data_IF_549276975649
#
_entry.id   IF_549276975649
#
_cell.length_a   1.000
_cell.length_b   1.000
_cell.length_c   1.000
_cell.angle_alpha   90.00
_cell.angle_beta   90.00
_cell.angle_gamma   90.00
#
_symmetry.space_group_name_H-M   'P 1'
#
loop_
_entity.id
_entity.type
_entity.pdbx_description
1 polymer ?
#
# COMPACT_ATOMS: atom_id res chain seq x y z
N UNK A 1 4.69 21.76 -20.96
CA UNK A 1 4.75 19.96 -20.89
C UNK A 1 4.03 19.55 -19.67
N UNK A 2 3.40 20.58 -18.49
CA UNK A 2 3.05 20.51 -17.82
C UNK A 2 1.67 19.61 -17.41
N UNK A 3 1.19 20.42 -18.12
CA UNK A 3 -0.69 20.46 -18.53
C UNK A 3 -0.75 18.99 -18.70
N UNK A 4 -0.32 18.49 -19.49
CA UNK A 4 -0.48 16.92 -19.91
C UNK A 4 -0.26 15.87 -18.78
N UNK A 5 0.52 16.43 -18.05
CA UNK A 5 1.21 15.39 -16.59
C UNK A 5 -0.44 15.81 -15.90
N UNK A 6 -0.50 16.87 -15.78
CA UNK A 6 -1.35 17.43 -14.58
C UNK A 6 -3.00 16.90 -15.04
N UNK A 7 -3.74 16.73 -16.21
CA UNK A 7 -4.03 15.68 -16.66
C UNK A 7 -4.60 14.35 -16.49
N UNK A 8 -3.23 13.43 -16.58
CA UNK A 8 -3.21 12.47 -16.00
C UNK A 8 -3.35 11.89 -14.91
N UNK A 9 -2.63 12.76 -13.91
CA UNK A 9 -2.85 12.92 -12.66
C UNK A 9 -4.21 12.79 -12.23
N UNK A 10 -5.44 14.04 -12.66
CA UNK A 10 -6.33 13.90 -12.44
C UNK A 10 -7.32 12.53 -12.70
N UNK A 11 -7.19 11.93 -14.03
CA UNK A 11 -7.47 10.81 -14.34
C UNK A 11 -7.15 9.82 -13.27
N UNK A 12 -6.09 9.49 -13.16
CA UNK A 12 -5.56 8.39 -12.50
C UNK A 12 -6.19 8.58 -11.29
N UNK A 13 -6.23 9.67 -10.23
CA UNK A 13 -6.65 9.83 -8.96
C UNK A 13 -7.86 9.43 -9.08
N UNK A 14 -8.88 9.91 -10.46
CA UNK A 14 -10.49 9.76 -10.43
C UNK A 14 -10.04 7.54 -10.80
N UNK A 15 -9.25 7.41 -10.93
CA UNK A 15 -9.38 6.09 -11.74
C UNK A 15 -8.87 5.16 -9.96
N UNK A 16 -7.90 5.29 -9.80
CA UNK A 16 -8.09 4.46 -8.17
C UNK A 16 -8.98 5.10 -6.96
N UNK A 17 -9.79 3.48 -7.33
CA UNK A 17 -10.67 3.13 -6.39
C UNK A 17 -10.77 2.36 -5.88
N UNK A 18 -9.54 1.35 -5.80
CA UNK A 18 -8.98 0.76 -4.66
C UNK A 18 -7.65 0.69 -4.12
N UNK A 19 -6.94 0.90 -3.34
CA UNK A 19 -5.48 0.77 -3.07
C UNK A 19 -5.69 -0.76 -2.50
N UNK A 20 -4.24 -1.78 -2.45
CA UNK A 20 -3.75 -2.61 -2.45
C UNK A 20 -2.88 -2.07 -1.59
N UNK A 21 -2.77 -3.00 -0.28
CA UNK A 21 -1.72 -3.20 0.72
C UNK A 21 -1.40 -4.20 1.61
N UNK A 22 -0.19 -4.14 2.10
CA UNK A 22 -0.30 -5.54 2.96
C UNK A 22 -0.37 -4.78 4.37
N UNK A 23 -1.15 -5.62 5.52
CA UNK A 23 -0.78 -5.28 6.58
C UNK A 23 0.03 -6.65 7.61
N UNK A 24 0.48 -6.25 8.72
CA UNK A 24 1.30 -7.41 9.81
C UNK A 24 -0.25 -7.81 10.30
N UNK A 25 -0.11 -9.28 10.51
CA UNK A 25 -1.54 -9.71 11.11
C UNK A 25 -1.37 -9.73 12.66
N UNK A 26 -0.77 -9.38 13.31
CA UNK A 26 -0.09 -9.15 14.79
C UNK A 26 -0.39 -7.62 14.94
N UNK A 27 -0.23 -6.56 14.51
CA UNK A 27 -0.63 -5.35 14.88
C UNK A 27 -1.33 -4.49 14.27
N UNK A 28 -1.43 -5.35 12.92
CA UNK A 28 -2.77 -4.32 11.72
C UNK A 28 -1.77 -3.00 11.50
N UNK A 29 -0.39 -2.89 11.56
CA UNK A 29 0.29 -1.54 10.55
C UNK A 29 0.26 -1.85 9.23
N UNK A 30 0.16 -1.62 8.17
CA UNK A 30 -0.02 -1.18 7.07
C UNK A 30 2.29 -1.21 6.72
N UNK A 31 2.51 -2.49 6.15
CA UNK A 31 3.80 -2.88 5.66
C UNK A 31 4.69 -2.76 4.31
N UNK A 32 5.07 -1.88 4.75
CA UNK A 32 6.27 -1.31 3.57
C UNK A 32 6.73 -2.20 2.62
N UNK A 33 7.16 -2.03 1.80
CA UNK A 33 7.99 -2.90 0.59
C UNK A 33 9.39 -3.66 1.18
N UNK A 34 9.45 -2.94 1.92
CA UNK A 34 10.55 -3.47 2.30
C UNK A 34 10.48 -4.84 3.60
N UNK A 35 9.31 -4.25 4.43
CA UNK A 35 8.88 -5.35 5.59
C UNK A 35 8.35 -6.47 4.12
N UNK A 36 7.63 -6.09 3.43
CA UNK A 36 6.98 -6.84 2.69
C UNK A 36 8.11 -8.53 1.88
N UNK A 37 9.05 -7.73 1.41
CA UNK A 37 10.27 -8.56 0.71
C UNK A 37 10.80 -9.59 2.04
N UNK A 38 11.12 -9.17 2.77
CA UNK A 38 12.33 -9.53 3.96
C UNK A 38 11.12 -10.28 5.22
N UNK A 39 9.20 -10.26 4.65
CA UNK A 39 8.94 -10.70 5.80
C UNK A 39 8.94 -10.54 7.15
N UNK A 40 9.14 -9.32 7.61
CA UNK A 40 9.23 -8.65 8.74
C UNK A 40 8.93 -7.64 9.25
N UNK A 41 8.38 -7.38 10.39
CA UNK A 41 7.14 -6.57 10.89
C UNK A 41 8.54 -5.45 11.94
N UNK A 42 8.33 -4.06 11.58
CA UNK A 42 9.84 -3.58 11.85
C UNK A 42 9.11 -3.11 13.09
N UNK A 43 7.85 -3.35 13.57
CA UNK A 43 6.98 -2.33 14.72
C UNK A 43 6.60 -3.87 15.91
N UNK A 44 6.67 -4.62 15.19
CA UNK A 44 6.69 -6.26 16.49
C UNK A 44 8.14 -6.82 16.65
N UNK A 45 8.84 -6.38 15.93
CA UNK A 45 10.11 -7.36 15.79
C UNK A 45 9.91 -8.84 15.14
N UNK A 46 8.72 -9.09 14.52
CA UNK A 46 8.18 -10.38 14.42
C UNK A 46 8.87 -10.93 12.94
N UNK A 47 8.76 -11.97 12.59
CA UNK A 47 8.52 -12.75 11.31
C UNK A 47 6.88 -12.63 10.95
N UNK A 48 6.31 -12.51 9.58
CA UNK A 48 4.87 -12.12 9.00
C UNK A 48 4.95 -13.15 7.96
N UNK A 49 3.90 -13.14 7.92
CA UNK A 49 3.23 -13.67 6.37
C UNK A 49 2.50 -12.37 6.11
N UNK A 50 2.51 -11.82 4.78
CA UNK A 50 2.24 -10.52 4.62
C UNK A 50 0.90 -10.68 3.78
N UNK A 51 -0.27 -10.34 4.27
CA UNK A 51 -1.46 -10.29 3.73
C UNK A 51 -2.05 -9.55 2.77
N UNK A 52 -2.29 -9.91 1.59
CA UNK A 52 -2.80 -8.58 0.81
C UNK A 52 -4.02 -8.23 0.95
N UNK A 53 -4.71 -6.88 1.21
CA UNK A 53 -5.65 -6.11 1.08
C UNK A 53 -6.04 -5.15 0.22
N UNK A 54 -7.24 -5.39 -0.19
CA UNK A 54 -8.17 -4.36 -1.25
C UNK A 54 -8.75 -3.37 -0.75
N UNK A 55 -8.93 -2.27 -0.21
CA UNK A 55 -9.69 -1.31 0.74
C UNK A 55 -10.20 -0.16 -0.72
N UNK A 56 -11.23 0.29 -0.31
CA UNK A 56 -11.69 1.34 -1.10
C UNK A 56 -10.62 2.63 -1.29
N UNK A 57 -9.92 3.58 -1.97
CA UNK A 57 -9.50 4.28 -1.94
C UNK A 57 -10.55 5.33 -1.50
N UNK A 58 -10.36 6.08 -0.42
CA UNK A 58 -10.77 7.12 0.14
C UNK A 58 -10.68 8.29 -0.27
#
# INVERSE_FOLDING_TARGET
MTVAIDAARRVQKQAVRFATFHRCPACSQVLSIVEIIERHCERCDAAITPKEIRERAA
#
